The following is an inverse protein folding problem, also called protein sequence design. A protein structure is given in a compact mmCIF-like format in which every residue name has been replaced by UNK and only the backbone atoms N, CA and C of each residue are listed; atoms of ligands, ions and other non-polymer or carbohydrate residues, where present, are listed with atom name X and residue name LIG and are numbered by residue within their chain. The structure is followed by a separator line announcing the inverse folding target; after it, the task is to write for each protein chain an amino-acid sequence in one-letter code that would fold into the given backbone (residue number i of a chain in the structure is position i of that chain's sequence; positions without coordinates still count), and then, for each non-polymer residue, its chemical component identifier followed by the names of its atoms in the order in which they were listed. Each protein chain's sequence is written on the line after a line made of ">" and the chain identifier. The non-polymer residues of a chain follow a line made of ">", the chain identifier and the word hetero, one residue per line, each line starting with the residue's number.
data_IF_281615032637
#
_entry.id   IF_281615032637
#
_cell.length_a   1.000
_cell.length_b   1.000
_cell.length_c   1.000
_cell.angle_alpha   90.00
_cell.angle_beta   90.00
_cell.angle_gamma   90.00
#
_symmetry.space_group_name_H-M   'P 1'
#
loop_
_entity.id
_entity.type
_entity.pdbx_description
1 polymer ?
#
# COMPACT_ATOMS: atom_id res chain seq x y z
N UNK A 1 -19.35 -0.09 20.26
CA UNK A 1 -18.38 1.08 19.52
C UNK A 1 -17.63 0.61 17.99
N UNK A 2 -17.95 1.79 17.07
CA UNK A 2 -17.57 1.43 15.65
C UNK A 2 -16.41 1.23 15.27
N UNK A 3 -16.34 0.04 14.61
CA UNK A 3 -15.07 -0.84 14.52
C UNK A 3 -14.10 0.07 13.52
N UNK A 4 -12.66 0.84 13.88
CA UNK A 4 -12.20 1.58 13.30
C UNK A 4 -11.86 0.68 11.49
N UNK A 5 -11.91 1.91 10.67
CA UNK A 5 -11.70 1.32 9.00
C UNK A 5 -10.67 2.34 8.69
N UNK A 6 -9.40 1.47 7.61
CA UNK A 6 -9.01 2.30 6.94
C UNK A 6 -9.08 1.62 5.27
N UNK A 7 -8.65 2.83 4.31
CA UNK A 7 -8.86 2.07 3.14
C UNK A 7 -7.46 2.40 2.25
N UNK A 8 -7.33 1.10 1.48
CA UNK A 8 -6.22 1.47 0.39
C UNK A 8 -5.85 1.01 -0.93
N UNK A 9 -4.94 1.34 -1.49
CA UNK A 9 -4.42 1.02 -2.39
C UNK A 9 -3.79 0.11 -2.78
N UNK A 10 -3.18 -1.26 -3.21
CA UNK A 10 -2.07 -2.16 -3.82
C UNK A 10 -1.93 -1.87 -5.41
N UNK A 11 -1.23 -0.87 -5.93
CA UNK A 11 -1.10 -0.68 -6.72
C UNK A 11 -0.19 -1.66 -7.29
N UNK A 12 -0.40 -2.53 -8.77
CA UNK A 12 0.53 -3.59 -9.01
C UNK A 12 0.62 -3.45 -10.94
N UNK A 13 2.24 -3.37 -11.32
CA UNK A 13 2.43 -3.39 -12.35
C UNK A 13 2.28 -5.44 -13.46
N UNK A 14 2.58 -5.24 -14.63
CA UNK A 14 2.53 -6.62 -15.13
C UNK A 14 3.89 -6.41 -15.71
N UNK A 15 4.86 -7.75 -15.51
CA UNK A 15 6.14 -7.44 -15.81
C UNK A 15 6.27 -8.88 -17.13
N UNK A 16 6.80 -8.27 -17.94
CA UNK A 16 7.15 -9.18 -19.37
C UNK A 16 8.65 -9.88 -19.37
N UNK A 17 8.42 -11.09 -19.60
CA UNK A 17 9.90 -12.10 -19.48
C UNK A 17 9.89 -12.85 -18.84
N UNK A 18 10.89 -13.34 -19.26
CA UNK A 18 10.90 -14.86 -18.43
C UNK A 18 11.88 -15.03 -16.98
N UNK A 19 12.53 -13.56 -16.34
CA UNK A 19 12.63 -13.67 -15.11
C UNK A 19 11.74 -13.37 -14.10
N UNK A 20 10.15 -12.86 -14.31
CA UNK A 20 9.52 -12.92 -13.49
C UNK A 20 8.40 -14.01 -13.15
N UNK A 21 8.80 -14.85 -12.02
CA UNK A 21 7.74 -16.05 -11.52
C UNK A 21 6.44 -15.69 -11.46
N UNK A 22 6.09 -14.49 -10.99
CA UNK A 22 4.71 -14.42 -10.76
C UNK A 22 4.00 -13.53 -12.21
N UNK A 23 4.63 -12.98 -12.85
CA UNK A 23 4.14 -11.51 -13.41
C UNK A 23 3.84 -10.20 -13.24
N UNK A 24 3.52 -10.14 -11.59
CA UNK A 24 3.46 -8.89 -11.33
C UNK A 24 4.42 -8.54 -10.58
N UNK A 25 4.21 -6.93 -10.04
CA UNK A 25 5.16 -6.65 -9.25
C UNK A 25 4.20 -5.39 -8.48
N UNK A 26 4.20 -5.39 -7.07
CA UNK A 26 3.06 -4.57 -6.02
C UNK A 26 4.31 -3.31 -5.61
N UNK A 27 3.47 -1.79 -5.39
CA UNK A 27 3.91 -1.19 -4.81
C UNK A 27 4.03 -1.03 -3.49
N UNK A 28 4.97 -0.90 -2.63
CA UNK A 28 4.69 -0.81 -1.04
C UNK A 28 5.53 0.82 -0.75
N UNK A 29 5.01 0.96 0.43
CA UNK A 29 5.28 1.97 1.40
C UNK A 29 5.95 1.56 2.51
N UNK A 30 7.12 2.67 2.73
CA UNK A 30 8.02 2.29 4.23
C UNK A 30 7.79 3.52 5.06
N UNK A 31 6.89 3.14 6.08
CA UNK A 31 6.72 4.42 7.27
C UNK A 31 7.92 4.88 6.96
N UNK A 32 7.82 6.21 7.41
CA UNK A 32 8.51 7.27 8.14
C UNK A 32 8.78 7.48 8.98
N UNK A 33 9.56 8.72 9.78
CA UNK A 33 9.66 9.02 11.04
C UNK A 33 11.43 8.20 11.56
N UNK A 34 11.07 8.66 12.61
CA UNK A 34 12.36 8.04 13.59
C UNK A 34 12.56 6.47 14.39
N UNK A 35 11.18 6.48 14.63
CA UNK A 35 10.96 4.74 14.68
C UNK A 35 10.92 3.77 13.87
N UNK A 36 11.00 4.23 12.24
CA UNK A 36 11.19 3.61 11.17
C UNK A 36 12.10 3.51 10.40
N UNK A 37 13.02 4.58 10.98
CA UNK A 37 14.28 4.17 10.44
C UNK A 37 14.78 2.88 10.03
N UNK A 38 15.19 2.55 10.42
CA UNK A 38 15.93 1.30 10.55
C UNK A 38 15.34 -0.24 10.56
N UNK A 39 13.89 -0.14 10.28
CA UNK A 39 13.24 -0.97 9.90
C UNK A 39 13.03 -1.64 8.60
N UNK A 40 12.68 -2.38 8.57
CA UNK A 40 12.46 -3.27 7.12
C UNK A 40 11.22 -4.29 6.74
N UNK A 41 12.10 -5.52 7.39
CA UNK A 41 11.06 -6.89 6.80
C UNK A 41 9.85 -6.40 7.77
N UNK A 42 8.45 -7.06 7.34
CA UNK A 42 7.46 -6.43 8.05
C UNK A 42 6.87 -5.46 8.93
N UNK A 43 7.78 -4.48 8.25
CA UNK A 43 7.09 -2.59 8.54
C UNK A 43 6.47 -2.29 7.29
N UNK A 44 6.96 -2.39 5.92
CA UNK A 44 6.24 -2.01 5.02
C UNK A 44 4.58 -1.97 5.21
N UNK A 45 4.24 -1.18 4.12
CA UNK A 45 2.28 -1.01 4.30
C UNK A 45 1.69 -0.96 2.92
N UNK A 46 0.73 -1.66 2.44
CA UNK A 46 0.63 -0.47 1.61
C UNK A 46 0.04 0.98 1.42
N UNK A 47 -0.24 1.87 0.78
CA UNK A 47 -0.85 2.94 0.79
C UNK A 47 -2.08 3.22 1.45
N UNK A 48 -2.38 3.60 2.64
CA UNK A 48 -3.76 3.72 3.35
C UNK A 48 -3.88 4.64 4.57
N UNK A 49 -5.47 5.00 4.72
CA UNK A 49 -5.75 5.76 5.90
C UNK A 49 -7.31 5.56 6.05
N UNK A 50 -7.34 6.62 6.72
CA UNK A 50 -8.69 6.63 7.97
C UNK A 50 -9.61 7.63 6.80
N UNK A 51 -10.93 7.47 6.81
CA UNK A 51 -11.73 8.44 5.87
C UNK A 51 -12.08 9.51 7.26
N UNK A 52 -11.35 10.50 6.41
CA UNK A 52 -12.50 11.53 6.95
C UNK A 52 -14.02 12.10 6.81
N UNK A 53 -13.79 12.99 7.93
CA UNK A 53 -15.73 13.28 8.46
C UNK A 53 -16.41 13.78 7.05
N UNK A 54 -17.49 12.28 7.28
CA UNK A 54 -18.32 12.66 5.91
C UNK A 54 -17.80 11.59 4.85
N UNK A 55 -16.75 11.24 4.37
CA UNK A 55 -16.22 10.17 3.88
C UNK A 55 -16.79 9.21 3.85
N UNK A 56 -17.39 8.55 2.80
CA UNK A 56 -18.51 7.23 3.18
C UNK A 56 -17.58 6.05 1.79
N UNK A 57 -17.38 6.66 0.87
CA UNK A 57 -16.79 5.52 -0.23
C UNK A 57 -15.36 5.25 0.03
N UNK A 58 -15.15 3.91 0.60
CA UNK A 58 -14.20 3.33 1.09
C UNK A 58 -12.82 3.54 -0.08
N UNK A 59 -13.21 2.96 -1.48
CA UNK A 59 -12.39 3.55 -2.67
C UNK A 59 -11.71 4.37 -2.73
N UNK A 60 -12.91 5.65 -2.59
CA UNK A 60 -12.28 7.12 -2.79
C UNK A 60 -11.72 7.34 -1.43
N UNK A 61 -11.46 6.78 -0.85
CA UNK A 61 -10.86 6.91 0.66
C UNK A 61 -9.12 6.53 0.31
N UNK A 62 -9.22 5.46 -0.28
CA UNK A 62 -8.02 4.67 -0.43
C UNK A 62 -6.78 5.72 -1.83
N UNK A 63 -8.19 5.99 -2.51
CA UNK A 63 -7.56 7.05 -3.63
C UNK A 63 -6.67 7.66 -3.29
N UNK A 64 -7.66 8.54 -1.94
CA UNK A 64 -7.38 9.98 -1.61
C UNK A 64 -5.72 9.51 -0.84
N UNK A 65 -6.08 8.44 0.16
CA UNK A 65 -4.93 8.26 0.64
C UNK A 65 -3.62 7.73 0.00
N UNK A 66 -3.78 7.23 -1.04
CA UNK A 66 -2.59 7.08 -2.10
C UNK A 66 -2.32 8.36 -2.11
N UNK A 67 -2.60 9.41 -2.94
CA UNK A 67 -2.18 10.38 -3.61
C UNK A 67 -1.93 11.40 -2.23
N UNK A 68 -2.00 11.13 -1.04
CA UNK A 68 -1.19 11.67 0.12
C UNK A 68 0.06 11.07 0.42
N UNK A 69 0.16 10.33 0.25
CA UNK A 69 1.30 9.65 0.89
C UNK A 69 2.68 9.09 -0.37
N UNK A 70 1.61 8.63 -1.71
CA UNK A 70 2.77 8.66 -2.58
C UNK A 70 3.29 10.34 -3.14
N UNK A 71 1.98 11.19 -3.85
CA UNK A 71 2.39 12.22 -4.47
C UNK A 71 1.32 12.51 -5.29
N UNK A 72 1.38 11.36 -6.07
CA UNK A 72 0.40 11.80 -7.45
C UNK A 72 -0.60 10.44 -7.27
N UNK A 73 -1.77 10.66 -7.99
CA UNK A 73 -3.37 10.55 -8.16
C UNK A 73 -2.99 8.99 -7.92
N UNK A 74 -3.62 7.68 -7.75
CA UNK A 74 -3.45 6.17 -8.44
C UNK A 74 -3.85 6.79 -9.71
N UNK A 75 -2.86 5.63 -10.56
CA UNK A 75 -3.90 5.66 -12.13
C UNK A 75 -5.17 4.92 -12.44
N UNK A 76 -5.37 5.63 -12.83
CA UNK A 76 -6.88 4.85 -13.78
C UNK A 76 -6.15 3.48 -14.51
N UNK A 77 -6.74 2.30 -14.18
CA UNK A 77 -6.32 1.01 -14.77
C UNK A 77 -5.62 0.93 -15.97
N UNK A 78 -4.93 0.48 -16.18
CA UNK A 78 -4.40 0.49 -17.57
C UNK A 78 -5.23 -0.33 -18.19
N UNK A 79 -5.46 0.21 -19.60
CA UNK A 79 -6.45 -0.16 -20.46
C UNK A 79 -7.70 -0.03 -20.44
N UNK A 80 -8.32 0.76 -19.35
CA UNK A 80 -9.61 0.60 -19.01
C UNK A 80 -10.21 -0.15 -17.94
N UNK A 81 -9.32 -1.12 -17.30
CA UNK A 81 -8.93 -2.24 -16.18
C UNK A 81 -9.76 -1.69 -14.75
N UNK A 82 -10.61 -1.92 -14.06
CA UNK A 82 -11.58 -1.80 -12.88
C UNK A 82 -10.54 -2.38 -11.76
N UNK A 83 -10.73 -1.39 -10.53
CA UNK A 83 -10.34 -1.91 -9.44
C UNK A 83 -10.37 -3.25 -8.90
N UNK A 84 -9.76 -4.27 -8.55
CA UNK A 84 -9.66 -5.19 -7.77
C UNK A 84 -10.13 -5.47 -6.48
N UNK A 85 -11.40 -5.49 -6.13
CA UNK A 85 -11.57 -5.21 -4.80
C UNK A 85 -10.73 -6.89 -4.03
N UNK A 86 -9.68 -6.43 -3.67
CA UNK A 86 -9.17 -7.36 -2.59
C UNK A 86 -9.62 -7.71 -0.67
N UNK A 87 -10.86 -7.00 -0.89
CA UNK A 87 -11.76 -7.49 0.71
C UNK A 87 -10.70 -6.82 1.57
N UNK A 88 -10.87 -7.69 3.05
CA UNK A 88 -10.95 -7.04 4.17
C UNK A 88 -9.63 -7.62 5.22
N UNK A 89 -8.68 -7.03 6.01
CA UNK A 89 -7.75 -7.62 6.59
C UNK A 89 -8.07 -7.29 8.25
N UNK A 90 -7.61 -7.53 9.24
CA UNK A 90 -7.87 -6.83 10.48
C UNK A 90 -6.56 -6.74 11.39
N UNK A 91 -5.70 -5.76 11.51
CA UNK A 91 -4.84 -5.48 12.28
C UNK A 91 -4.75 -5.62 13.51
N UNK A 92 -3.83 -5.79 13.95
CA UNK A 92 -3.77 -5.52 15.77
C UNK A 92 -4.61 -4.26 16.09
N UNK A 93 -5.28 -4.42 17.34
CA UNK A 93 -6.13 -3.28 17.78
C UNK A 93 -7.29 -3.18 17.19
N UNK A 94 -7.71 -4.25 16.33
CA UNK A 94 -8.92 -4.20 15.41
C UNK A 94 -9.76 -3.36 14.40
N UNK A 95 -8.39 -2.43 14.02
CA UNK A 95 -8.61 -2.05 12.88
C UNK A 95 -8.87 -2.75 11.69
N UNK A 96 -10.09 -2.41 10.69
CA UNK A 96 -10.17 -2.83 9.91
C UNK A 96 -10.00 -2.22 8.37
N UNK A 97 -8.74 -2.71 7.58
CA UNK A 97 -8.34 -2.34 6.50
C UNK A 97 -9.01 -2.83 5.30
N UNK A 98 -9.91 -2.32 4.55
CA UNK A 98 -10.07 -2.62 3.39
C UNK A 98 -8.91 -1.92 1.88
N UNK A 99 -9.27 -2.82 0.63
CA UNK A 99 -7.80 -2.79 -0.07
C UNK A 99 -8.38 -3.09 -1.16
N UNK A 100 -8.16 -2.11 -2.36
CA UNK A 100 -8.53 -2.58 -3.74
C UNK A 100 -6.89 -2.70 -4.71
N UNK A 101 -6.88 -3.51 -5.50
CA UNK A 101 -5.59 -3.34 -6.45
C UNK A 101 -5.74 -2.84 -7.57
N UNK A 102 -4.91 -1.66 -8.15
CA UNK A 102 -5.44 -0.97 -9.41
C UNK A 102 -3.88 -1.35 -10.14
N UNK A 103 -3.94 -1.52 -11.38
CA UNK A 103 -2.86 -1.98 -12.64
C UNK A 103 -2.62 -0.39 -12.73
N UNK A 104 -0.95 -0.24 -13.05
CA UNK A 104 -0.56 1.05 -13.29
C UNK A 104 0.98 0.82 -12.81
N UNK A 105 1.28 2.20 -13.42
CA UNK A 105 3.15 2.52 -13.27
C UNK A 105 3.12 3.87 -12.76
N UNK A 106 4.49 3.83 -11.79
CA UNK A 106 4.56 5.03 -11.81
C UNK A 106 6.65 4.90 -11.39
N UNK A 107 7.15 6.35 -11.00
CA UNK A 107 8.58 6.16 -10.60
C UNK A 107 8.26 6.23 -9.30
N UNK A 108 8.93 5.24 -8.54
CA UNK A 108 9.17 5.24 -7.45
C UNK A 108 9.81 6.48 -6.81
N UNK A 109 11.07 7.09 -7.55
CA UNK A 109 12.01 8.59 -7.13
C UNK A 109 11.39 9.62 -7.37
N UNK A 110 9.97 9.68 -7.60
CA UNK A 110 9.23 10.72 -8.08
C UNK A 110 8.32 10.91 -6.68
N UNK A 111 8.51 10.02 -5.66
CA UNK A 111 6.97 9.94 -4.64
C UNK A 111 7.19 10.97 -3.72
N UNK A 112 6.25 11.87 -3.50
CA UNK A 112 6.64 12.95 -2.37
C UNK A 112 4.97 12.46 -1.17
N UNK A 113 5.73 12.39 -0.52
CA UNK A 113 4.50 11.70 1.07
C UNK A 113 4.42 13.18 1.12
N UNK A 114 2.56 13.38 2.16
CA UNK A 114 2.74 14.53 3.23
C UNK A 114 3.66 14.18 4.64
N UNK A 115 3.57 15.18 5.59
CA UNK A 115 4.19 15.09 6.71
C UNK A 115 3.28 15.29 7.63
N UNK A 116 4.06 14.45 9.19
CA UNK A 116 3.52 14.63 10.29
C UNK A 116 4.72 15.60 10.73
N UNK A 117 4.28 16.05 12.11
CA UNK A 117 5.10 16.70 13.18
C UNK A 117 5.10 15.36 14.65
N UNK A 118 6.39 15.36 15.09
CA UNK A 118 5.86 14.95 16.41
C UNK A 118 7.00 15.69 17.31
N UNK A 119 7.22 15.45 18.79
CA UNK A 119 8.37 16.14 19.41
C UNK A 119 9.60 14.64 19.24
N UNK A 120 10.96 15.06 18.72
CA UNK A 120 12.03 14.11 18.91
C UNK A 120 13.15 14.91 19.03
N UNK A 121 13.86 14.53 19.86
CA UNK A 121 13.85 13.62 20.42
C UNK A 121 13.13 13.09 21.59
N UNK A 122 12.13 12.11 22.07
CA UNK A 122 11.49 12.21 23.14
C UNK A 122 11.69 13.69 24.25
N UNK A 123 10.81 13.90 25.45
CA UNK A 123 10.70 14.91 26.12
C UNK A 123 12.00 15.63 25.58
N UNK A 124 11.91 16.25 25.01
CA UNK A 124 13.61 17.35 23.72
C UNK A 124 12.57 18.51 24.32
N UNK A 125 11.43 18.98 24.15
CA UNK A 125 10.56 19.63 23.77
C UNK A 125 10.33 19.98 22.43
N UNK A 126 11.50 19.88 21.77
CA UNK A 126 11.59 20.19 20.02
C UNK A 126 10.73 19.34 18.94
N UNK A 127 9.87 19.77 18.25
CA UNK A 127 9.17 19.25 17.10
C UNK A 127 9.73 19.61 15.92
N UNK A 128 9.77 18.47 15.14
CA UNK A 128 10.17 18.04 14.00
C UNK A 128 9.27 17.31 12.98
N UNK A 129 9.45 17.65 11.76
CA UNK A 129 8.80 17.20 10.76
C UNK A 129 8.95 16.10 10.18
N UNK A 130 8.56 14.93 10.00
CA UNK A 130 8.85 14.08 9.02
C UNK A 130 7.72 13.84 8.29
N UNK A 131 8.41 12.86 7.12
CA UNK A 131 7.25 12.31 6.15
C UNK A 131 6.36 11.24 6.11
N UNK A 132 5.39 11.41 5.97
CA UNK A 132 4.04 9.97 6.93
C UNK A 132 5.27 8.43 5.64
N UNK A 133 5.30 8.90 4.63
CA UNK A 133 5.97 7.37 4.05
C UNK A 133 7.81 8.53 3.60
N UNK A 134 8.56 7.72 3.92
CA UNK A 134 9.68 7.98 2.98
C UNK A 134 10.42 7.60 2.33
N UNK A 135 9.93 6.36 1.62
CA UNK A 135 10.50 5.59 0.40
C UNK A 135 9.29 4.85 -0.14
N UNK A 136 9.19 4.69 -1.18
CA UNK A 136 8.16 3.69 -2.25
C UNK A 136 8.95 2.76 -3.05
N UNK A 137 8.53 1.76 -3.47
CA UNK A 137 9.21 0.77 -4.05
C UNK A 137 8.27 -0.52 -4.49
N UNK A 138 8.99 -1.07 -5.95
CA UNK A 138 8.19 -2.07 -6.31
C UNK A 138 8.84 -3.31 -6.06
N UNK A 139 8.01 -4.58 -5.30
CA UNK A 139 8.84 -5.79 -5.02
C UNK A 139 7.77 -6.92 -5.98
N UNK A 140 8.50 -7.96 -6.36
CA UNK A 140 7.80 -8.92 -6.42
C UNK A 140 6.82 -9.87 -5.33
N UNK A 141 6.11 -10.52 -5.09
CA UNK A 141 5.41 -11.02 -4.52
C UNK A 141 5.56 -11.62 -3.07
N UNK A 142 6.72 -12.95 -3.97
CA UNK A 142 7.69 -13.29 -2.72
C UNK A 142 8.32 -12.06 -1.70
N UNK A 143 8.90 -11.08 -2.26
CA UNK A 143 9.63 -10.27 -1.61
C UNK A 143 8.59 -8.98 -0.54
N UNK A 144 7.64 -9.27 -1.45
CA UNK A 144 6.16 -7.99 -0.90
C UNK A 144 5.84 -9.15 0.66
N UNK A 145 5.65 -10.08 0.35
CA UNK A 145 5.29 -11.26 1.36
C UNK A 145 6.03 -10.79 3.22
N UNK A 146 7.69 -10.96 2.54
CA UNK A 146 8.83 -10.71 3.24
C UNK A 146 8.16 -8.91 4.14
N UNK A 147 8.44 -8.44 3.17
CA UNK A 147 8.57 -6.72 3.63
C UNK A 147 7.47 -6.22 4.61
N UNK A 148 6.11 -6.73 4.23
CA UNK A 148 4.63 -6.45 4.27
C UNK A 148 4.68 -6.35 5.75
N UNK A 149 3.89 -5.78 6.41
CA UNK A 149 3.10 -6.01 7.70
C UNK A 149 2.72 -7.42 7.85
N UNK A 150 2.43 -8.34 8.58
CA UNK A 150 2.26 -9.65 8.20
C UNK A 150 0.52 -9.88 7.97
N UNK A 151 -0.11 -8.94 8.71
CA UNK A 151 -1.45 -8.57 8.44
C UNK A 151 -2.20 -8.19 7.54
N UNK A 152 -1.16 -7.66 6.25
CA UNK A 152 -1.49 -7.21 5.34
C UNK A 152 -0.87 -7.84 3.98
N UNK A 153 -0.47 -8.91 4.57
CA UNK A 153 0.45 -10.21 3.87
C UNK A 153 -0.97 -10.92 2.64
N UNK A 154 -2.26 -11.23 3.38
CA UNK A 154 -3.13 -11.32 2.72
C UNK A 154 -3.81 -11.05 1.44
N UNK A 155 -3.46 -9.35 1.15
CA UNK A 155 -3.60 -8.36 0.11
C UNK A 155 -2.89 -8.87 -1.02
N UNK A 156 -1.57 -9.52 -0.64
CA UNK A 156 -0.95 -9.90 -1.67
C UNK A 156 -1.32 -11.63 -2.55
N UNK A 157 -1.38 -12.13 -1.45
CA UNK A 157 -2.45 -13.54 -2.28
C UNK A 157 -3.45 -13.60 -2.42
N UNK A 158 -3.80 -12.40 -2.34
CA UNK A 158 -5.59 -12.46 -3.31
C UNK A 158 -5.16 -11.72 -4.24
N UNK A 159 -4.37 -10.52 -4.35
CA UNK A 159 -4.05 -9.89 -6.17
C UNK A 159 -3.62 -11.31 -6.57
N UNK A 160 -2.61 -11.95 -6.42
CA UNK A 160 -2.21 -13.07 -6.94
C UNK A 160 -2.80 -14.05 -7.75
N UNK A 161 -4.06 -14.16 -6.85
CA UNK A 161 -4.74 -15.32 -7.50
C UNK A 161 -5.72 -14.57 -8.42
N UNK A 162 -5.96 -13.12 -8.24
CA UNK A 162 -7.24 -12.36 -9.12
C UNK A 162 -6.40 -12.46 -10.76
N UNK A 163 -5.08 -12.07 -10.40
CA UNK A 163 -4.19 -11.88 -11.92
C UNK A 163 -3.39 -12.64 -12.26
N UNK A 164 -3.17 -13.87 -11.31
CA UNK A 164 -2.79 -14.91 -11.67
C UNK A 164 -3.17 -16.24 -11.96
N UNK A 165 -4.59 -16.43 -11.35
CA UNK A 165 -5.04 -17.50 -11.86
C UNK A 165 -5.73 -17.40 -13.04
N UNK A 166 -4.95 -16.90 -13.97
CA UNK A 166 -5.13 -17.58 -15.23
C UNK A 166 -4.28 -18.56 -15.94
N UNK A 167 -4.14 -19.21 -14.64
CA UNK A 167 -3.86 -20.75 -15.06
C UNK A 167 -3.95 -20.90 -16.83
N UNK A 168 -2.50 -20.90 -17.64
CA UNK A 168 -2.95 -21.33 -18.91
C UNK A 168 -3.94 -22.27 -18.85
N UNK A 169 -5.19 -22.47 -19.37
CA UNK A 169 -5.95 -23.75 -19.71
C UNK A 169 -5.05 -24.56 -20.43
N UNK A 170 -4.52 -25.67 -20.21
CA UNK A 170 -3.66 -26.62 -20.33
C UNK A 170 -3.30 -27.95 -19.72
N UNK A 171 -4.33 -28.18 -19.26
CA UNK A 171 -4.42 -29.10 -18.35
C UNK A 171 -3.66 -29.19 -17.49
#
# INVERSE_FOLDING_TARGET
>A
MAVRQSAGILLFRRIQGDQASSGVQVLLAHPGGPFFTRRDEGHWTIPKGEPDNGEEDLLAVGRREFAEEVGVEPPIGANGSRPIELGTITQKGGKVVHAWAIEGDLDPGAAVSNTFEMEWPPRSGRRQVFPEIDRVAWFEPDEARRRLKPTQVPFVDRLVDAVGGAKPDGT
#
